data_IF_069955125373
#
_entry.id   IF_069955125373
#
_cell.length_a   1.000
_cell.length_b   1.000
_cell.length_c   1.000
_cell.angle_alpha   90.00
_cell.angle_beta   90.00
_cell.angle_gamma   90.00
#
_symmetry.space_group_name_H-M   'P 1'
#
loop_
_entity.id
_entity.type
_entity.pdbx_description
1 polymer ?
#
# COMPACT_ATOMS: atom_id res chain seq x y z
N UNK A 1 4.17 -8.96 -12.24
CA UNK A 1 4.27 -8.45 -10.71
C UNK A 1 2.93 -8.36 -9.61
N UNK A 2 2.75 -9.26 -8.71
CA UNK A 2 1.50 -9.49 -8.55
C UNK A 2 0.98 -7.89 -8.01
N UNK A 3 -0.23 -7.33 -8.01
CA UNK A 3 -0.75 -6.09 -8.38
C UNK A 3 -0.41 -5.68 -6.61
N UNK A 4 -0.81 -6.38 -5.94
CA UNK A 4 -0.60 -5.99 -4.07
C UNK A 4 0.81 -6.17 -4.16
N UNK A 5 1.41 -6.72 -4.81
CA UNK A 5 3.24 -6.63 -3.81
C UNK A 5 3.47 -5.54 -4.67
N UNK A 6 3.19 -4.92 -5.67
CA UNK A 6 3.85 -3.41 -5.84
C UNK A 6 3.16 -2.31 -5.38
N UNK A 7 1.86 -2.83 -4.91
CA UNK A 7 1.43 -1.55 -4.27
C UNK A 7 1.68 -1.47 -2.27
N UNK A 8 2.20 -2.70 -2.29
CA UNK A 8 2.90 -2.56 -0.53
C UNK A 8 4.25 -2.38 -1.07
N UNK A 9 4.94 -2.25 -2.06
CA UNK A 9 6.57 -2.10 -2.17
C UNK A 9 6.54 -0.55 -2.41
N UNK A 10 5.81 0.32 -2.94
CA UNK A 10 5.42 1.68 -3.10
C UNK A 10 4.41 2.16 -1.75
N UNK A 11 4.03 1.82 -1.36
CA UNK A 11 3.58 2.15 0.07
C UNK A 11 4.69 2.40 1.14
N UNK A 12 5.66 1.15 1.24
CA UNK A 12 6.47 0.60 2.03
C UNK A 12 7.66 2.10 2.16
N UNK A 13 8.14 2.09 0.45
CA UNK A 13 9.28 2.83 0.45
C UNK A 13 8.87 4.85 0.21
N UNK A 14 7.50 5.10 0.67
CA UNK A 14 7.32 5.99 1.03
C UNK A 14 7.03 6.65 2.43
N UNK A 15 6.82 5.43 3.44
CA UNK A 15 6.95 5.31 4.62
C UNK A 15 8.18 5.45 5.21
N UNK A 16 9.57 4.62 4.42
CA UNK A 16 10.44 4.76 4.64
C UNK A 16 11.19 5.97 4.49
N UNK A 17 10.44 6.66 3.99
CA UNK A 17 11.24 8.19 3.47
C UNK A 17 10.51 9.09 4.84
N UNK A 18 9.51 9.01 5.44
CA UNK A 18 8.83 9.91 6.27
C UNK A 18 9.98 9.27 7.46
N UNK A 19 10.10 8.09 7.86
CA UNK A 19 10.84 7.57 9.18
C UNK A 19 12.40 8.14 9.00
N UNK A 20 12.86 8.14 7.63
CA UNK A 20 14.03 8.88 7.69
C UNK A 20 14.14 10.66 7.43
N UNK A 21 13.52 11.12 7.88
CA UNK A 21 12.89 12.72 7.16
C UNK A 21 13.16 13.37 6.20
N UNK A 22 13.19 12.33 4.89
CA UNK A 22 13.37 12.91 3.71
C UNK A 22 11.97 12.93 3.06
N UNK A 23 11.63 13.58 2.09
CA UNK A 23 10.65 13.76 1.24
C UNK A 23 10.64 12.46 -0.29
N UNK A 24 9.61 11.86 0.19
CA UNK A 24 8.97 10.77 -0.29
C UNK A 24 9.20 10.95 -2.32
N UNK A 25 9.90 10.18 -2.86
CA UNK A 25 9.35 10.32 -4.59
C UNK A 25 8.58 10.23 -5.00
N UNK A 26 8.10 11.49 -5.47
CA UNK A 26 6.69 12.11 -6.19
C UNK A 26 6.18 11.00 -7.32
N UNK A 27 6.63 10.16 -7.68
CA UNK A 27 6.01 9.12 -8.86
C UNK A 27 5.57 8.44 -7.67
N UNK A 28 6.24 7.70 -6.37
CA UNK A 28 5.73 6.73 -5.60
C UNK A 28 4.37 7.61 -4.69
N UNK A 29 4.39 8.95 -4.53
CA UNK A 29 3.17 9.61 -3.75
C UNK A 29 1.92 9.63 -4.39
N UNK A 30 2.36 9.72 -6.41
CA UNK A 30 1.21 9.87 -7.03
C UNK A 30 0.56 8.58 -7.17
N UNK A 31 1.60 7.58 -7.26
CA UNK A 31 0.75 5.81 -7.47
C UNK A 31 0.13 5.68 -6.08
N UNK A 32 0.95 6.17 -5.21
CA UNK A 32 -0.10 6.05 -3.70
C UNK A 32 -1.95 6.64 -3.92
N UNK A 33 -1.61 7.66 -4.41
CA UNK A 33 -3.44 8.31 -4.69
C UNK A 33 -3.87 7.36 -5.80
N UNK A 34 -3.27 6.91 -6.26
CA UNK A 34 -4.16 5.90 -7.56
C UNK A 34 -4.47 4.82 -7.01
N UNK A 35 -3.85 4.07 -5.70
CA UNK A 35 -4.06 3.07 -5.18
C UNK A 35 -5.40 3.39 -4.30
N UNK A 36 -5.71 4.29 -3.42
CA UNK A 36 -6.22 4.34 -2.12
C UNK A 36 -7.31 5.46 -3.05
N UNK A 37 -8.55 4.54 -2.66
CA UNK A 37 -9.91 5.25 -2.68
C UNK A 37 -10.40 6.73 -1.68
N UNK A 38 -9.27 6.97 -0.86
CA UNK A 38 -9.27 8.11 0.22
C UNK A 38 -9.75 8.95 -0.51
N UNK A 39 -10.56 9.97 0.23
CA UNK A 39 -10.16 11.29 -0.27
C UNK A 39 -9.03 12.30 -0.38
N UNK A 40 -8.84 12.54 -1.47
CA UNK A 40 -7.72 13.45 -2.50
C UNK A 40 -6.54 13.97 -1.06
N UNK A 41 -7.64 14.21 -0.18
CA UNK A 41 -6.98 15.33 0.29
C UNK A 41 -6.27 14.81 1.90
N UNK A 42 -6.52 13.21 1.97
CA UNK A 42 -6.42 12.20 3.21
C UNK A 42 -4.62 12.70 3.10
N UNK A 43 -3.64 12.61 4.61
CA UNK A 43 -2.33 12.84 4.53
C UNK A 43 -1.85 11.50 3.87
N UNK A 44 -0.63 11.47 2.96
CA UNK A 44 -0.19 10.95 2.63
C UNK A 44 0.39 9.39 3.24
N UNK A 45 0.57 9.47 4.86
CA UNK A 45 1.12 8.19 5.61
C UNK A 45 0.03 7.52 5.68
N UNK A 46 -1.02 8.21 6.10
CA UNK A 46 -2.67 7.38 6.18
C UNK A 46 -2.79 6.88 5.03
N UNK A 47 -2.54 7.30 3.67
CA UNK A 47 -2.99 6.79 2.21
C UNK A 47 -1.99 5.35 2.05
N UNK A 48 -0.52 5.68 2.90
CA UNK A 48 0.41 4.32 2.30
C UNK A 48 -0.51 3.25 3.85
N UNK A 49 -0.42 3.21 5.00
CA UNK A 49 -0.87 2.80 6.06
C UNK A 49 -1.89 1.94 5.21
N UNK A 50 -3.11 2.57 4.35
CA UNK A 50 -4.21 2.00 3.71
C UNK A 50 -3.70 1.02 2.86
N UNK A 51 -3.09 1.42 1.66
CA UNK A 51 -2.45 0.70 1.14
C UNK A 51 -1.89 -0.86 1.61
N UNK A 52 -1.51 -1.01 2.64
CA UNK A 52 -0.11 -1.65 3.14
C UNK A 52 -1.85 -2.47 3.74
N UNK A 53 -2.89 -2.29 4.75
CA UNK A 53 -3.58 -2.66 5.14
C UNK A 53 -4.86 -3.64 4.02
N UNK A 54 -4.88 -3.08 2.69
CA UNK A 54 -5.40 -3.90 1.54
C UNK A 54 -4.87 -5.09 1.26
N UNK A 55 -3.30 -4.41 1.15
CA UNK A 55 -2.67 -5.48 0.58
C UNK A 55 -2.59 -7.03 1.66
N UNK A 56 -2.43 -6.40 2.86
CA UNK A 56 -2.28 -7.69 3.90
C UNK A 56 -4.05 -7.89 4.09
N UNK A 57 -4.99 -7.62 3.59
CA UNK A 57 -6.06 -8.02 3.46
C UNK A 57 -6.49 -8.92 2.09
N UNK A 58 -6.06 -8.51 1.57
CA UNK A 58 -5.94 -9.68 0.04
C UNK A 58 -5.37 -11.09 0.37
N UNK A 59 -3.91 -10.14 0.74
CA UNK A 59 -3.46 -11.85 0.93
C UNK A 59 -3.60 -12.88 2.06
N UNK A 60 -4.36 -12.44 3.48
CA UNK A 60 -4.97 -12.83 3.94
C UNK A 60 -6.29 -13.90 3.32
N UNK A 61 -7.23 -13.42 2.45
CA UNK A 61 -8.46 -14.14 1.81
C UNK A 61 -7.66 -15.21 0.93
N UNK A 62 -6.54 -14.67 0.02
CA UNK A 62 -5.35 -15.61 -0.62
C UNK A 62 -5.57 -17.15 0.36
N UNK A 63 -4.80 -16.68 1.42
CA UNK A 63 -4.41 -17.73 2.26
C UNK A 63 -6.08 -18.61 2.89
N UNK A 64 -7.06 -17.95 3.22
CA UNK A 64 -7.78 -18.73 3.57
C UNK A 64 -8.97 -19.89 2.57
N UNK A 65 -8.77 -18.98 0.97
CA UNK A 65 -9.66 -19.73 -0.20
C UNK A 65 -8.40 -20.55 -0.43
N UNK A 66 -7.07 -20.66 -0.36
CA UNK A 66 -6.40 -22.07 -0.55
C UNK A 66 -6.52 -23.01 0.69
N UNK A 67 -6.81 -22.76 1.80
CA UNK A 67 -7.17 -23.70 2.86
C UNK A 67 -8.80 -24.12 2.92
N UNK A 68 -9.44 -23.62 2.54
CA UNK A 68 -10.80 -23.86 2.01
C UNK A 68 -11.14 -25.12 1.02
N UNK A 69 -10.13 -24.71 0.08
CA UNK A 69 -10.20 -25.30 -1.17
C UNK A 69 -9.16 -27.07 -1.27
N UNK A 70 -8.68 -27.19 0.15
CA UNK A 70 -7.61 -28.39 0.32
C UNK A 70 -8.57 -29.60 1.07
#
# INVERSE_FOLDING_TARGET
MDQMLHAMDVALRVLTSFNAKRTPDQADVEELRRLAPLSGDAPIDELACYVVYQALKYREAKRKARAEGA
#
